data_IF_616811681426
#
_entry.id   IF_616811681426
#
_cell.length_a   1.000
_cell.length_b   1.000
_cell.length_c   1.000
_cell.angle_alpha   90.00
_cell.angle_beta   90.00
_cell.angle_gamma   90.00
#
_symmetry.space_group_name_H-M   'P 1'
#
loop_
_entity.id
_entity.type
_entity.pdbx_description
1 polymer ?
#
# COMPACT_ATOMS: atom_id res chain seq x y z
N UNK A 1 8.12 17.34 2.94
CA UNK A 1 7.96 18.26 2.08
C UNK A 1 6.67 18.45 1.33
N UNK A 2 5.85 17.43 0.76
CA UNK A 2 4.73 17.21 0.34
C UNK A 2 3.49 16.66 0.65
N UNK A 3 3.76 15.62 1.51
CA UNK A 3 2.53 15.41 2.17
C UNK A 3 2.01 15.98 3.43
N UNK A 4 3.00 16.53 4.14
CA UNK A 4 2.39 17.63 4.56
C UNK A 4 2.49 19.26 4.30
N UNK A 5 2.56 19.41 2.89
CA UNK A 5 2.02 20.08 2.24
C UNK A 5 -0.07 20.05 2.28
N UNK A 6 0.28 18.51 1.34
CA UNK A 6 -1.28 17.78 1.06
C UNK A 6 -2.06 17.92 2.42
N UNK A 7 -1.81 18.11 3.69
CA UNK A 7 -2.23 17.69 4.93
C UNK A 7 -2.39 19.16 5.58
N UNK A 8 -1.52 20.06 5.17
CA UNK A 8 -1.94 21.77 5.39
C UNK A 8 -2.97 22.03 4.42
N UNK A 9 -3.31 21.58 3.39
CA UNK A 9 -4.25 21.83 2.52
C UNK A 9 -5.91 20.87 2.96
N UNK A 10 -6.22 20.90 4.26
CA UNK A 10 -7.99 20.08 4.87
C UNK A 10 -8.78 20.62 4.04
N UNK A 11 -8.66 20.65 3.00
CA UNK A 11 -10.15 21.11 2.46
C UNK A 11 -11.19 20.01 1.64
N UNK A 12 -10.36 18.75 1.33
CA UNK A 12 -11.38 17.65 0.85
C UNK A 12 -10.93 16.29 1.32
N UNK A 13 -11.16 15.41 1.57
CA UNK A 13 -10.72 13.89 2.08
C UNK A 13 -10.67 13.39 0.88
N UNK A 14 -11.55 13.26 -0.34
CA UNK A 14 -11.92 13.38 -1.72
C UNK A 14 -10.36 12.97 -2.29
N UNK A 15 -9.96 14.42 -2.34
CA UNK A 15 -9.12 15.22 -3.12
C UNK A 15 -7.71 15.00 -2.30
N UNK A 16 -7.49 14.47 -0.98
CA UNK A 16 -6.57 13.58 -0.32
C UNK A 16 -6.45 12.16 -1.05
N UNK A 17 -7.11 11.41 -0.87
CA UNK A 17 -7.42 10.05 -1.75
C UNK A 17 -6.74 10.35 -2.99
N UNK A 18 -7.76 11.10 -3.94
CA UNK A 18 -7.41 11.08 -5.13
C UNK A 18 -5.57 11.12 -5.57
N UNK A 19 -5.06 11.96 -4.81
CA UNK A 19 -3.21 12.82 -4.60
C UNK A 19 -2.73 11.08 -3.85
N UNK A 20 -3.43 10.97 -2.83
CA UNK A 20 -2.80 9.54 -2.44
C UNK A 20 -2.47 7.96 -3.30
N UNK A 21 -3.22 8.19 -4.22
CA UNK A 21 -3.13 6.93 -4.64
C UNK A 21 -2.10 7.37 -5.86
N UNK A 22 -1.91 8.03 -6.72
CA UNK A 22 -0.85 8.23 -7.45
C UNK A 22 1.09 8.23 -6.90
N UNK A 23 0.74 8.93 -5.47
CA UNK A 23 1.80 9.27 -4.60
C UNK A 23 2.14 7.87 -4.27
N UNK A 24 1.68 6.79 -4.07
CA UNK A 24 1.76 5.31 -3.34
C UNK A 24 2.06 4.60 -4.89
N UNK A 25 1.16 4.35 -5.58
CA UNK A 25 1.68 3.49 -6.79
C UNK A 25 2.94 3.92 -7.90
N UNK A 26 3.32 5.26 -7.80
CA UNK A 26 4.36 5.46 -8.79
C UNK A 26 5.75 5.06 -8.51
N UNK A 27 5.81 5.41 -6.77
CA UNK A 27 7.08 5.24 -6.51
C UNK A 27 7.18 3.91 -6.17
N UNK A 28 6.01 2.82 -5.25
CA UNK A 28 6.19 1.90 -5.32
C UNK A 28 6.29 0.66 -6.63
N UNK A 29 5.79 1.22 -7.81
CA UNK A 29 6.24 0.46 -8.94
C UNK A 29 7.71 0.86 -9.43
N UNK A 30 8.21 1.70 -8.91
CA UNK A 30 9.54 2.17 -9.33
C UNK A 30 10.35 0.90 -8.51
N UNK A 31 10.31 0.79 -7.11
CA UNK A 31 10.58 0.54 -6.47
C UNK A 31 10.82 -1.30 -6.74
N UNK A 32 9.95 -1.56 -6.98
CA UNK A 32 9.78 -3.07 -7.62
C UNK A 32 10.35 -3.13 -8.88
N UNK A 33 10.39 -2.72 -9.79
CA UNK A 33 11.40 -2.37 -11.07
C UNK A 33 12.71 -2.94 -10.41
N UNK A 34 12.95 -1.80 -9.55
CA UNK A 34 14.80 -1.28 -9.37
C UNK A 34 15.16 -3.03 -8.56
N UNK A 35 14.20 -3.11 -7.84
CA UNK A 35 14.19 -4.77 -7.04
C UNK A 35 14.51 -5.31 -8.13
N UNK A 36 13.44 -6.00 -8.92
CA UNK A 36 13.51 -6.86 -9.83
C UNK A 36 14.80 -6.94 -11.18
N UNK A 37 15.10 -5.59 -11.02
CA UNK A 37 16.32 -5.32 -12.43
C UNK A 37 17.68 -5.99 -10.99
N UNK A 38 17.88 -5.24 -10.05
CA UNK A 38 19.17 -5.76 -9.44
C UNK A 38 18.87 -7.26 -9.01
N UNK A 39 18.22 -7.73 -8.69
CA UNK A 39 17.81 -9.03 -8.86
C UNK A 39 18.00 -10.33 -9.50
N UNK A 40 17.22 -9.82 -11.25
CA UNK A 40 17.67 -10.54 -11.95
C UNK A 40 19.75 -10.19 -12.50
N UNK A 41 19.54 -9.35 -12.08
CA UNK A 41 21.38 -9.19 -12.58
C UNK A 41 22.20 -9.51 -11.39
N UNK A 42 21.86 -9.88 -10.54
CA UNK A 42 22.50 -10.93 -9.56
C UNK A 42 22.12 -12.62 -9.54
N UNK A 43 21.14 -12.81 -10.86
CA UNK A 43 21.16 -14.13 -11.12
C UNK A 43 20.60 -14.72 -10.16
N UNK A 44 19.12 -14.11 -9.49
CA UNK A 44 18.18 -14.48 -9.08
C UNK A 44 17.10 -14.52 -9.83
N UNK A 45 16.48 -15.70 -9.84
CA UNK A 45 15.39 -16.59 -10.52
C UNK A 45 14.20 -15.95 -9.93
N UNK A 46 13.32 -14.76 -10.55
CA UNK A 46 12.31 -13.61 -9.86
C UNK A 46 10.96 -14.89 -9.73
N UNK A 47 10.87 -15.80 -10.30
CA UNK A 47 9.39 -17.02 -10.10
C UNK A 47 9.23 -17.76 -9.22
N UNK A 48 10.56 -17.72 -8.02
CA UNK A 48 10.54 -18.19 -6.95
C UNK A 48 10.53 -17.15 -5.62
N UNK A 49 10.38 -15.89 -6.09
CA UNK A 49 10.29 -14.84 -4.91
C UNK A 49 9.40 -13.79 -5.41
N UNK A 50 8.60 -13.73 -6.84
CA UNK A 50 7.75 -13.20 -6.91
C UNK A 50 6.21 -13.53 -5.94
N UNK A 51 5.25 -12.94 -5.75
CA UNK A 51 4.36 -13.18 -5.40
C UNK A 51 3.61 -14.21 -6.17
N UNK A 52 2.04 -15.34 -5.37
CA UNK A 52 1.06 -15.84 -6.28
C UNK A 52 0.33 -14.96 -7.42
N UNK A 53 0.05 -15.76 -8.54
CA UNK A 53 -0.39 -14.86 -9.73
C UNK A 53 -1.95 -14.80 -8.62
N UNK A 54 -2.51 -13.48 -8.99
CA UNK A 54 -3.86 -13.23 -8.65
C UNK A 54 -4.81 -14.25 -9.17
N UNK A 55 -5.85 -14.69 -9.14
CA UNK A 55 -6.85 -15.09 -9.41
C UNK A 55 -7.85 -14.30 -9.76
N UNK A 56 -8.27 -14.48 -10.95
CA UNK A 56 -9.58 -13.40 -11.73
C UNK A 56 -10.78 -14.11 -11.88
N UNK A 57 -10.84 -14.73 -11.36
CA UNK A 57 -12.53 -14.81 -10.58
C UNK A 57 -12.92 -13.92 -9.96
N UNK A 58 -14.42 -13.65 -10.75
CA UNK A 58 -15.87 -12.92 -9.93
C UNK A 58 -15.23 -12.22 -8.35
N UNK A 59 -15.35 -13.32 -7.87
CA UNK A 59 -15.02 -13.78 -6.90
C UNK A 59 -13.86 -12.89 -6.13
N UNK A 60 -12.81 -13.74 -6.20
CA UNK A 60 -11.35 -13.18 -6.31
C UNK A 60 -10.81 -11.84 -6.13
N UNK A 61 -11.20 -11.31 -7.25
CA UNK A 61 -11.26 -9.78 -7.63
C UNK A 61 -11.89 -9.28 -6.54
N UNK A 62 -12.90 -9.32 -6.41
CA UNK A 62 -13.97 -8.43 -5.42
C UNK A 62 -13.06 -8.40 -3.87
N UNK A 63 -12.73 -9.86 -3.60
CA UNK A 63 -12.13 -9.80 -2.41
C UNK A 63 -10.43 -8.86 -2.33
N UNK A 64 -9.91 -9.15 -3.38
CA UNK A 64 -9.11 -8.02 -3.87
C UNK A 64 -8.79 -6.49 -3.66
N UNK A 65 -9.96 -6.66 -3.98
CA UNK A 65 -10.20 -4.73 -4.58
C UNK A 65 -10.93 -4.26 -3.51
N UNK A 66 -11.69 -5.08 -2.58
CA UNK A 66 -12.94 -4.34 -1.53
C UNK A 66 -12.52 -5.51 -0.46
N UNK A 67 -12.47 -6.40 0.00
CA UNK A 67 -12.63 -7.49 1.36
C UNK A 67 -11.25 -6.96 2.15
N UNK A 68 -9.98 -7.35 0.91
CA UNK A 68 -8.64 -7.60 1.37
C UNK A 68 -8.23 -5.94 2.25
N UNK A 69 -8.42 -5.46 1.06
CA UNK A 69 -8.30 -3.57 2.00
C UNK A 69 -8.86 -3.17 2.84
N UNK A 70 -9.80 -3.57 3.09
CA UNK A 70 -10.83 -3.07 4.15
C UNK A 70 -10.13 -4.01 5.64
N UNK A 71 -9.90 -5.28 5.42
CA UNK A 71 -9.56 -5.90 6.36
C UNK A 71 -8.42 -5.39 6.82
N UNK A 72 -7.29 -5.07 5.87
CA UNK A 72 -5.98 -4.52 5.72
C UNK A 72 -5.91 -3.02 6.32
N UNK A 73 -6.99 -2.49 6.35
CA UNK A 73 -6.78 -1.03 6.85
C UNK A 73 -6.99 -1.28 8.07
N UNK A 74 -8.04 -2.08 8.60
CA UNK A 74 -8.86 -2.55 10.27
C UNK A 74 -6.81 -3.12 10.74
N UNK A 75 -6.46 -3.89 10.49
CA UNK A 75 -4.97 -4.41 10.29
C UNK A 75 -4.26 -2.87 10.75
N UNK A 76 -3.69 -2.47 10.13
CA UNK A 76 -3.03 -1.22 9.84
C UNK A 76 -3.55 -0.44 10.85
N UNK A 77 -4.77 0.43 11.08
CA UNK A 77 -4.57 1.22 12.60
C UNK A 77 -4.35 0.30 13.98
N UNK A 78 -4.60 -1.16 14.04
CA UNK A 78 -4.25 -1.73 14.94
C UNK A 78 -3.05 -1.88 15.30
N UNK A 79 -1.97 -2.17 14.21
CA UNK A 79 -0.21 -1.91 14.09
C UNK A 79 -0.07 -0.24 14.59
N UNK A 80 -0.79 0.63 14.17
CA UNK A 80 -0.37 1.84 14.26
C UNK A 80 -0.63 2.17 15.53
N UNK A 81 -1.96 1.70 16.67
CA UNK A 81 -2.40 2.28 17.36
C UNK A 81 -1.24 1.64 18.70
N UNK A 82 -0.67 0.20 18.25
CA UNK A 82 0.78 -0.46 19.15
C UNK A 82 1.72 0.27 18.91
N UNK A 83 2.20 0.88 17.78
CA UNK A 83 3.21 1.53 17.77
C UNK A 83 3.55 2.72 18.46
N UNK A 84 2.04 3.44 17.99
CA UNK A 84 1.67 4.62 19.23
C UNK A 84 2.29 4.36 20.66
N UNK A 85 2.21 3.58 21.07
CA UNK A 85 2.38 2.94 22.83
C UNK A 85 3.58 3.57 23.08
N UNK A 86 4.79 3.35 22.01
CA UNK A 86 6.08 3.81 22.08
C UNK A 86 6.56 5.05 21.81
N UNK A 87 5.95 5.67 20.39
CA UNK A 87 6.25 6.92 19.76
C UNK A 87 5.18 7.71 19.74
N UNK A 88 5.23 8.90 19.44
CA UNK A 88 4.43 9.61 19.31
C UNK A 88 4.58 10.37 17.61
N UNK A 89 6.37 10.00 17.56
CA UNK A 89 6.54 10.91 16.27
C UNK A 89 6.03 10.07 14.67
N UNK A 90 4.96 11.17 14.67
CA UNK A 90 4.38 10.09 13.17
C UNK A 90 5.05 9.16 12.09
N UNK A 91 5.99 10.22 11.45
CA UNK A 91 7.06 9.90 10.68
C UNK A 91 7.33 8.50 10.85
N UNK A 92 7.95 8.41 12.09
CA UNK A 92 8.33 6.41 12.62
C UNK A 92 7.38 5.84 12.32
N UNK A 93 6.41 6.30 13.19
CA UNK A 93 5.01 5.39 13.17
C UNK A 93 4.51 4.79 11.96
N UNK A 94 4.61 5.77 10.61
CA UNK A 94 4.63 5.23 9.61
C UNK A 94 5.52 4.53 8.92
N UNK A 95 6.44 4.96 9.04
CA UNK A 95 7.62 3.83 8.81
C UNK A 95 7.68 2.57 9.27
N UNK A 96 7.68 2.58 10.57
CA UNK A 96 7.86 0.99 10.98
C UNK A 96 6.37 0.52 10.67
N UNK A 97 5.35 0.81 10.45
CA UNK A 97 3.82 0.37 10.20
C UNK A 97 4.22 -0.40 8.97
N UNK A 98 4.87 0.64 7.75
CA UNK A 98 5.04 0.50 6.22
C UNK A 98 6.00 -0.97 6.49
N UNK A 99 7.09 -1.26 7.33
CA UNK A 99 8.33 -1.93 7.47
C UNK A 99 7.64 -3.29 7.89
N UNK A 100 6.25 -3.22 9.10
CA UNK A 100 5.89 -4.58 9.20
C UNK A 100 4.78 -5.07 8.25
N UNK A 101 4.19 -4.75 7.62
CA UNK A 101 3.37 -4.40 6.75
C UNK A 101 3.71 -5.78 5.43
N UNK A 102 4.44 -4.48 4.86
CA UNK A 102 5.50 -4.83 3.92
C UNK A 102 5.97 -6.36 4.29
N UNK A 103 6.85 -6.67 5.75
CA UNK A 103 7.68 -7.49 5.96
C UNK A 103 6.71 -8.60 5.87
N UNK A 104 5.55 -8.34 5.98
CA UNK A 104 4.47 -9.73 5.83
C UNK A 104 4.01 -10.03 4.69
N UNK A 105 4.08 -9.10 3.66
CA UNK A 105 3.60 -9.75 2.28
C UNK A 105 5.56 -10.02 2.06
N UNK A 106 6.37 -9.35 2.64
CA UNK A 106 7.61 -10.19 2.02
C UNK A 106 7.90 -12.06 2.03
N UNK A 107 7.34 -12.21 3.40
CA UNK A 107 7.07 -13.81 3.39
C UNK A 107 6.20 -14.69 2.40
N UNK A 108 5.17 -14.03 1.66
CA UNK A 108 4.54 -14.20 0.87
C UNK A 108 5.67 -14.14 -0.39
N UNK A 109 5.88 -13.48 -0.88
CA UNK A 109 6.89 -13.10 -1.95
C UNK A 109 7.53 -12.39 -1.82
N UNK A 110 9.04 -12.37 -1.77
CA UNK A 110 10.04 -11.45 -1.15
C UNK A 110 10.40 -10.28 -2.08
N UNK A 111 9.89 -10.62 -3.44
CA UNK A 111 9.55 -9.05 -3.98
C UNK A 111 8.69 -8.30 -3.74
N UNK A 112 7.52 -8.81 -3.47
CA UNK A 112 6.09 -7.96 -2.93
C UNK A 112 6.34 -6.84 -1.84
N UNK A 113 7.49 -7.71 -0.98
CA UNK A 113 8.02 -6.12 0.09
C UNK A 113 8.61 -4.88 -0.95
N UNK A 114 8.63 -4.94 -1.57
CA UNK A 114 9.14 -3.41 -2.73
C UNK A 114 8.23 -2.78 -2.78
N UNK A 115 7.40 -3.40 -3.48
CA UNK A 115 5.63 -2.85 -4.58
C UNK A 115 5.01 -2.29 -3.07
N UNK A 116 5.02 -3.09 -1.35
CA UNK A 116 4.24 -2.79 -0.84
C UNK A 116 4.82 -1.65 0.36
N UNK A 117 5.80 -1.76 0.59
CA UNK A 117 6.52 -1.07 1.61
C UNK A 117 6.31 0.65 1.31
N UNK A 118 6.45 1.07 0.47
CA UNK A 118 6.30 2.48 -0.19
C UNK A 118 4.96 3.01 -0.31
N UNK A 119 3.65 2.05 -0.49
CA UNK A 119 2.56 2.28 -1.15
C UNK A 119 1.92 2.43 0.82
N UNK A 120 2.24 1.27 1.98
CA UNK A 120 2.19 1.10 3.14
C UNK A 120 2.71 2.48 4.01
N UNK A 121 3.73 2.92 3.48
CA UNK A 121 4.01 4.33 4.35
C UNK A 121 3.29 5.66 3.96
N UNK A 122 2.63 5.53 2.59
CA UNK A 122 1.97 6.66 2.15
C UNK A 122 0.69 6.12 2.96
N UNK A 123 -0.35 4.99 3.04
CA UNK A 123 -1.41 4.88 3.78
C UNK A 123 -1.44 5.04 5.17
N UNK A 124 -0.34 4.82 5.99
CA UNK A 124 0.32 5.09 7.07
C UNK A 124 -0.12 6.37 7.65
N UNK A 125 0.66 7.53 6.45
CA UNK A 125 0.49 8.53 6.93
C UNK A 125 -0.18 9.43 6.91
N UNK A 126 -1.45 8.58 5.81
CA UNK A 126 -2.57 9.61 5.79
C UNK A 126 -3.72 8.83 6.65
N UNK A 127 -3.50 7.71 6.77
CA UNK A 127 -4.13 7.52 8.31
C UNK A 127 -3.58 8.24 9.54
N UNK A 128 -2.77 8.72 9.64
CA UNK A 128 -2.12 9.21 10.91
C UNK A 128 -2.42 10.56 11.00
N UNK A 129 -2.37 11.28 9.57
CA UNK A 129 -3.10 12.72 9.15
C UNK A 129 -4.62 12.95 9.56
N UNK A 130 -5.09 12.26 8.92
CA UNK A 130 -6.76 12.04 9.22
C UNK A 130 -7.21 11.42 10.21
N UNK A 131 -6.54 11.12 11.29
CA UNK A 131 -6.98 10.39 12.69
C UNK A 131 -7.30 11.02 13.49
N UNK A 132 -6.80 12.34 13.62
CA UNK A 132 -7.05 14.02 14.55
C UNK A 132 -8.43 14.05 14.04
N UNK A 133 -8.95 13.73 12.88
CA UNK A 133 -10.01 13.96 12.68
C UNK A 133 -11.38 13.18 12.93
N UNK A 134 -11.06 11.55 12.99
CA UNK A 134 -11.85 10.40 13.15
C UNK A 134 -11.45 9.66 12.75
N UNK A 135 -11.99 8.24 13.35
CA UNK A 135 -11.31 6.55 13.05
C UNK A 135 -11.77 6.58 11.71
N UNK A 136 -13.05 7.29 11.41
CA UNK A 136 -13.58 6.74 10.03
C UNK A 136 -12.84 7.87 8.81
N UNK A 137 -12.29 8.76 9.11
CA UNK A 137 -11.87 9.64 7.98
C UNK A 137 -10.00 9.12 8.04
N UNK A 138 -9.76 8.33 9.02
CA UNK A 138 -8.30 8.09 8.82
C UNK A 138 -8.51 6.58 7.91
N UNK A 139 -9.67 5.79 8.27
CA UNK A 139 -9.58 4.48 7.83
C UNK A 139 -10.08 4.86 5.98
N UNK A 140 -10.95 5.56 5.77
CA UNK A 140 -11.09 5.84 4.59
C UNK A 140 -9.76 6.64 3.64
N UNK A 141 -8.98 7.30 4.26
CA UNK A 141 -7.53 7.66 3.47
C UNK A 141 -6.65 6.81 3.30
N UNK A 142 -6.87 5.75 3.97
CA UNK A 142 -5.75 4.13 3.81
C UNK A 142 -6.80 3.95 2.86
N UNK A 143 -8.15 3.35 2.67
CA UNK A 143 -8.63 2.21 2.40
C UNK A 143 -8.76 2.91 1.08
N UNK A 144 -9.41 4.08 0.46
CA UNK A 144 -9.61 4.31 -0.83
C UNK A 144 -8.43 4.28 -1.45
N UNK A 145 -7.51 4.80 -1.20
CA UNK A 145 -6.51 4.99 -2.20
C UNK A 145 -5.99 3.78 -2.34
N UNK A 146 -6.05 2.35 -1.43
CA UNK A 146 -5.25 1.16 -1.44
C UNK A 146 -5.95 0.47 -2.18
N UNK A 147 -7.26 0.65 -2.09
CA UNK A 147 -8.69 0.10 -3.04
C UNK A 147 -8.27 0.56 -4.57
N UNK A 148 -7.99 1.67 -4.95
CA UNK A 148 -7.45 1.89 -6.39
C UNK A 148 -6.19 1.49 -6.56
N UNK A 149 -5.08 1.70 -6.01
CA UNK A 149 -3.56 0.50 -6.09
C UNK A 149 -4.03 -0.93 -6.30
N UNK A 150 -5.32 -1.81 -5.74
CA UNK A 150 -5.27 -2.80 -6.34
C UNK A 150 -6.14 -3.11 -7.73
N UNK A 151 -7.35 -2.30 -7.53
CA UNK A 151 -7.93 -2.13 -9.24
C UNK A 151 -6.81 -1.76 -10.14
N UNK A 152 -6.28 -0.81 -10.10
CA UNK A 152 -4.68 -1.18 -10.89
C UNK A 152 -4.15 -2.27 -11.30
N UNK A 153 -4.04 -2.90 -10.39
CA UNK A 153 -2.93 -4.04 -10.28
C UNK A 153 -4.07 -5.12 -10.77
N UNK A 154 -5.11 -5.20 -10.49
CA UNK A 154 -5.79 -6.29 -11.04
C UNK A 154 -6.33 -6.01 -12.57
N UNK A 155 -6.15 -4.69 -13.31
CA UNK A 155 -6.76 -4.25 -14.22
C UNK A 155 -5.54 -4.56 -15.00
N UNK A 156 -3.83 -3.79 -14.50
CA UNK A 156 -2.66 -4.33 -15.39
C UNK A 156 -2.63 -5.95 -15.40
N UNK A 157 -2.89 -7.03 -14.73
CA UNK A 157 -2.61 -8.38 -15.02
C UNK A 157 -3.94 -9.11 -15.55
N UNK A 158 -4.96 -8.51 -15.78
CA UNK A 158 -5.91 -8.70 -17.10
C UNK A 158 -5.90 -8.38 -18.33
N UNK A 159 -5.44 -7.41 -18.41
CA UNK A 159 -4.65 -6.37 -19.49
C UNK A 159 -3.86 -7.42 -20.31
N UNK A 160 -2.67 -7.58 -19.40
CA UNK A 160 -1.41 -8.89 -19.62
C UNK A 160 -2.06 -10.28 -19.86
N UNK A 161 -2.92 -10.29 -19.55
CA UNK A 161 -3.35 -11.96 -19.90
C UNK A 161 -4.11 -12.17 -20.92
N UNK A 162 -4.22 -10.81 -21.52
CA UNK A 162 -5.26 -11.10 -23.12
C UNK A 162 -4.24 -11.07 -23.96
N UNK A 163 -2.94 -10.66 -23.78
CA UNK A 163 -1.89 -10.74 -24.94
C UNK A 163 -0.66 -11.99 -24.40
N UNK A 164 -1.48 -12.91 -23.55
CA UNK A 164 0.14 -14.27 -23.70
C UNK A 164 -1.07 -15.47 -23.55
#
# INVERSE_FOLDING_TARGET
MRLESLATQKKSLLNFCCLSFPLALIPSTIFYILASSILRWTGTDLETIKAPEQSLTSTAVAFTILVGPALETLILALIIRLILIFTKRKNVVAAVSALLVAGIHGTIGPLWFFGTVWTFFVLSSGYLIWREESFLKACTAALIPHMLINTTVVLATTAASLYT
#
